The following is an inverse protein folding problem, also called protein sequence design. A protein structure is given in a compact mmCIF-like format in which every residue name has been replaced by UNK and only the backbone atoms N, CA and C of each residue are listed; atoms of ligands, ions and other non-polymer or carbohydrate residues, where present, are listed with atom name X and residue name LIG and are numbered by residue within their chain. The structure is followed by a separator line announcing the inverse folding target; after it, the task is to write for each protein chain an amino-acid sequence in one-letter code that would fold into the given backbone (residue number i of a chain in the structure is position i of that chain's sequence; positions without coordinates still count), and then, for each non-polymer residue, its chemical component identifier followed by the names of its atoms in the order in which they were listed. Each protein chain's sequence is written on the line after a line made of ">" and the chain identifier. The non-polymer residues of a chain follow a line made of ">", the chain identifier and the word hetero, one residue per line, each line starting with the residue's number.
data_IF_274371374452
#
_entry.id   IF_274371374452
#
_cell.length_a   1.000
_cell.length_b   1.000
_cell.length_c   1.000
_cell.angle_alpha   90.00
_cell.angle_beta   90.00
_cell.angle_gamma   90.00
#
_symmetry.space_group_name_H-M   'P 1'
#
loop_
_entity.id
_entity.type
_entity.pdbx_description
1 polymer ?
#
# COMPACT_ATOMS: atom_id res chain seq x y z
N UNK A 1 2.89 15.87 19.09
CA UNK A 1 4.08 16.95 18.12
C UNK A 1 5.36 16.46 18.20
N UNK A 2 5.57 15.61 19.14
CA UNK A 2 7.58 14.97 19.02
C UNK A 2 7.21 14.09 18.28
N UNK A 3 6.41 13.38 17.70
CA UNK A 3 6.41 12.18 16.78
C UNK A 3 6.36 12.56 15.57
N UNK A 4 5.68 14.14 15.29
CA UNK A 4 5.76 14.60 14.20
C UNK A 4 6.96 14.10 13.00
N UNK A 5 7.77 15.47 14.18
CA UNK A 5 9.36 15.31 13.86
C UNK A 5 10.34 13.80 13.05
N UNK A 6 10.02 12.64 13.38
CA UNK A 6 10.64 11.51 13.32
C UNK A 6 10.02 11.28 11.64
N UNK A 7 8.73 11.78 11.52
CA UNK A 7 8.38 11.39 10.50
C UNK A 7 9.20 12.41 9.23
N UNK A 8 9.68 13.57 9.49
CA UNK A 8 10.24 14.26 8.23
C UNK A 8 11.43 14.36 8.38
N UNK A 9 12.32 13.81 9.88
CA UNK A 9 13.69 13.23 9.85
C UNK A 9 13.97 12.09 8.88
N UNK A 10 12.85 11.35 8.97
CA UNK A 10 13.59 10.31 8.16
C UNK A 10 13.29 10.49 6.57
N UNK A 11 12.37 11.26 6.46
CA UNK A 11 12.35 11.79 4.81
C UNK A 11 13.37 12.69 4.40
N UNK A 12 13.91 13.09 5.43
CA UNK A 12 15.42 13.94 4.88
C UNK A 12 16.38 13.20 5.16
N UNK A 13 16.89 12.15 5.56
CA UNK A 13 17.56 11.23 5.68
C UNK A 13 17.58 10.17 4.06
N UNK A 14 16.19 9.71 4.34
CA UNK A 14 16.13 9.16 2.73
C UNK A 14 16.37 9.72 1.66
N UNK A 15 16.05 10.78 1.57
CA UNK A 15 16.57 11.49 0.83
C UNK A 15 18.25 12.13 0.71
N UNK A 16 18.77 12.81 1.59
CA UNK A 16 20.33 12.54 1.42
C UNK A 16 20.68 10.85 1.16
N UNK A 17 21.03 10.02 1.65
CA UNK A 17 21.03 9.05 1.53
C UNK A 17 21.01 8.43 -0.23
N UNK A 18 19.60 8.64 -0.62
CA UNK A 18 19.42 8.13 -2.11
C UNK A 18 20.82 8.89 -2.80
N UNK A 19 20.64 10.59 -2.63
CA UNK A 19 20.91 11.16 -3.63
C UNK A 19 22.88 11.37 -3.40
N UNK A 20 23.26 10.84 -2.49
CA UNK A 20 24.63 10.40 -2.42
C UNK A 20 25.05 9.46 -2.62
N UNK A 21 24.36 8.08 -2.83
CA UNK A 21 24.87 7.04 -2.84
C UNK A 21 24.52 7.19 -4.69
N UNK A 22 23.23 7.78 -5.07
CA UNK A 22 23.00 7.72 -6.26
C UNK A 22 24.02 8.44 -7.31
N UNK A 23 24.79 9.79 -6.69
CA UNK A 23 25.46 10.74 -7.50
C UNK A 23 26.80 9.85 -7.24
N UNK A 24 27.45 9.42 -6.54
CA UNK A 24 28.70 8.01 -6.06
C UNK A 24 28.92 7.42 -7.42
N UNK A 25 27.12 6.52 -7.36
CA UNK A 25 26.90 5.95 -8.43
C UNK A 25 27.52 6.05 -9.87
N UNK A 26 26.54 7.44 -10.30
CA UNK A 26 26.59 7.94 -11.32
C UNK A 26 28.74 8.63 -11.69
N UNK A 27 29.07 9.22 -10.98
CA UNK A 27 30.56 9.42 -11.10
C UNK A 27 31.47 8.35 -10.99
N UNK A 28 31.14 7.38 -11.19
CA UNK A 28 31.54 5.46 -11.20
C UNK A 28 31.07 5.20 -11.98
N UNK A 29 29.90 5.25 -12.62
CA UNK A 29 29.37 5.08 -14.28
C UNK A 29 29.11 3.30 -13.35
N UNK A 30 28.39 3.09 -12.47
CA UNK A 30 28.36 1.99 -12.01
C UNK A 30 26.57 2.05 -11.89
N UNK A 31 26.27 0.85 -12.54
CA UNK A 31 24.84 0.47 -12.21
C UNK A 31 24.19 0.33 -10.90
N UNK A 32 23.01 0.94 -10.38
CA UNK A 32 22.45 0.59 -9.16
C UNK A 32 21.03 0.58 -8.80
N UNK A 33 20.65 -0.11 -7.86
CA UNK A 33 19.44 -0.38 -7.51
C UNK A 33 19.16 0.10 -5.74
N UNK A 34 18.08 0.92 -5.99
CA UNK A 34 17.34 1.39 -4.86
C UNK A 34 16.16 1.34 -4.54
N UNK A 35 16.13 0.46 -3.18
CA UNK A 35 14.32 -0.06 -2.66
C UNK A 35 14.07 1.24 -1.37
N UNK A 36 12.88 1.73 -1.72
CA UNK A 36 12.62 2.39 -0.11
C UNK A 36 11.28 1.50 0.28
N UNK A 37 10.81 1.38 1.25
CA UNK A 37 9.78 1.23 1.88
C UNK A 37 8.62 2.69 2.48
N UNK A 38 7.57 2.59 1.16
CA UNK A 38 6.24 3.20 1.52
C UNK A 38 5.04 2.66 2.61
N UNK A 39 4.39 2.96 2.29
CA UNK A 39 2.96 2.67 2.94
C UNK A 39 1.65 2.83 2.16
N UNK A 40 0.47 2.25 2.05
CA UNK A 40 -0.38 1.89 0.96
C UNK A 40 -1.16 4.02 1.00
N UNK A 41 -0.58 4.20 1.94
CA UNK A 41 -1.42 5.64 2.49
C UNK A 41 -0.36 6.89 1.51
N UNK A 42 -0.06 6.38 0.74
CA UNK A 42 1.01 7.42 -0.83
C UNK A 42 -0.48 7.48 -1.88
N UNK A 43 -1.60 7.10 -1.54
CA UNK A 43 -2.53 6.71 -2.91
C UNK A 43 -4.14 7.19 -1.73
N UNK A 44 -4.02 6.68 -0.28
CA UNK A 44 -5.42 7.11 0.06
C UNK A 44 -4.92 8.21 1.37
N UNK A 45 -4.28 8.44 1.90
CA UNK A 45 -3.64 9.33 2.79
C UNK A 45 -4.27 8.16 3.65
N UNK A 46 -4.27 8.67 5.20
CA UNK A 46 -5.04 8.11 6.44
C UNK A 46 -4.90 8.87 7.46
N UNK A 47 -6.25 9.08 8.18
CA UNK A 47 -6.24 9.65 9.74
C UNK A 47 -5.11 9.52 10.27
N UNK A 48 -4.83 10.18 11.66
CA UNK A 48 -3.84 10.49 12.43
C UNK A 48 -2.36 9.64 12.37
N UNK A 49 -1.95 9.80 11.31
CA UNK A 49 -0.85 9.41 10.40
C UNK A 49 0.00 10.68 9.64
N UNK A 50 -0.79 11.23 9.47
CA UNK A 50 -0.13 12.79 8.26
C UNK A 50 1.13 12.54 8.28
N UNK A 51 2.14 12.91 9.56
CA UNK A 51 3.54 13.43 9.36
C UNK A 51 4.15 12.08 8.45
N UNK A 52 3.63 10.93 8.84
CA UNK A 52 4.12 9.37 7.75
C UNK A 52 3.52 9.78 6.77
N UNK A 53 2.28 9.78 6.56
CA UNK A 53 1.79 10.15 5.04
C UNK A 53 2.41 10.91 4.18
N UNK A 54 2.52 11.94 4.88
CA UNK A 54 3.36 13.23 4.00
C UNK A 54 4.92 12.69 3.48
N UNK A 55 5.54 12.18 4.73
CA UNK A 55 7.17 11.72 4.38
C UNK A 55 6.95 10.70 3.43
N UNK A 56 6.29 9.63 3.38
CA UNK A 56 6.22 8.42 2.34
C UNK A 56 5.83 8.95 0.93
N UNK A 57 4.88 9.40 1.11
CA UNK A 57 4.49 10.43 -0.52
C UNK A 57 5.73 11.27 -1.16
N UNK A 58 6.27 11.77 -0.42
CA UNK A 58 7.71 12.60 -0.33
C UNK A 58 8.38 11.33 -0.70
N UNK A 59 8.94 10.42 -0.36
CA UNK A 59 9.74 8.79 -0.78
C UNK A 59 9.04 8.54 -2.23
N UNK A 60 7.50 8.46 -2.32
CA UNK A 60 6.87 7.90 -3.39
C UNK A 60 7.24 8.81 -4.91
N UNK A 61 7.44 10.46 -3.84
CA UNK A 61 7.47 11.31 -5.49
C UNK A 61 9.01 11.20 -5.69
N UNK A 62 9.54 11.13 -5.05
CA UNK A 62 11.26 11.09 -5.27
C UNK A 62 11.75 10.02 -6.06
N UNK A 63 10.80 8.83 -5.42
CA UNK A 63 11.45 7.63 -6.30
C UNK A 63 11.18 7.54 -7.58
N UNK A 64 9.76 8.30 -8.13
CA UNK A 64 9.25 8.37 -9.50
C UNK A 64 10.30 9.22 -10.54
N UNK A 65 10.54 10.13 -9.14
CA UNK A 65 11.36 11.09 -10.66
C UNK A 65 12.62 10.82 -10.80
N UNK A 66 13.18 10.67 -9.67
CA UNK A 66 15.17 10.12 -9.86
C UNK A 66 15.17 8.40 -10.74
N UNK A 67 14.06 7.61 -10.51
CA UNK A 67 13.72 6.62 -11.52
C UNK A 67 14.01 7.17 -13.33
N UNK A 68 13.12 8.05 -13.71
CA UNK A 68 13.67 8.91 -14.84
C UNK A 68 14.64 9.43 -14.77
N UNK A 69 15.67 10.39 -14.15
CA UNK A 69 16.53 11.52 -14.29
C UNK A 69 18.01 10.01 -13.91
N UNK A 70 17.41 8.83 -13.37
CA UNK A 70 18.85 8.51 -13.60
C UNK A 70 18.68 7.21 -14.22
N UNK A 71 17.64 6.77 -14.68
CA UNK A 71 17.43 5.51 -16.08
C UNK A 71 18.72 5.63 -17.15
N UNK A 72 19.25 6.57 -17.30
CA UNK A 72 20.34 6.55 -18.02
C UNK A 72 21.28 5.99 -17.87
N UNK A 73 21.50 5.93 -16.48
CA UNK A 73 22.69 5.71 -15.63
C UNK A 73 22.79 4.33 -15.22
N UNK A 74 21.62 3.13 -15.23
CA UNK A 74 21.51 2.28 -15.21
C UNK A 74 21.09 1.70 -13.55
N UNK A 75 20.71 3.20 -12.81
CA UNK A 75 19.95 2.98 -11.74
C UNK A 75 18.56 2.95 -11.39
N UNK A 76 18.47 1.92 -11.01
CA UNK A 76 16.85 1.82 -10.87
C UNK A 76 16.06 1.85 -9.41
N UNK A 77 15.25 2.63 -9.11
CA UNK A 77 14.56 2.80 -7.94
C UNK A 77 13.24 2.70 -7.59
N UNK A 78 12.86 1.64 -6.91
CA UNK A 78 11.47 1.47 -7.03
C UNK A 78 11.00 1.40 -5.06
N UNK A 79 9.37 1.45 -5.32
CA UNK A 79 9.42 1.82 -3.89
C UNK A 79 8.34 0.24 -3.07
N UNK A 80 8.48 -0.75 -2.15
CA UNK A 80 7.36 -1.09 -1.59
C UNK A 80 6.51 -0.59 -0.37
N UNK A 81 5.19 -0.66 -1.28
CA UNK A 81 4.07 -0.36 -0.01
C UNK A 81 3.26 -1.18 0.88
N UNK A 82 4.16 -1.72 2.22
CA UNK A 82 3.68 -2.65 2.99
C UNK A 82 2.36 -2.36 3.51
N UNK A 83 1.30 -3.12 3.82
CA UNK A 83 0.04 -3.26 4.72
C UNK A 83 0.93 -3.70 5.94
N UNK A 84 -0.48 -4.10 6.88
CA UNK A 84 0.27 -4.84 7.87
C UNK A 84 1.07 -5.63 7.92
N UNK A 85 2.62 -5.70 8.71
CA UNK A 85 3.12 -6.72 8.62
C UNK A 85 3.37 -6.77 10.31
N UNK A 86 3.15 -7.44 11.44
CA UNK A 86 3.36 -7.91 12.31
C UNK A 86 5.03 -7.49 12.92
N UNK A 87 5.28 -6.58 13.65
CA UNK A 87 7.03 -6.66 14.25
C UNK A 87 6.74 -5.84 15.40
N UNK A 88 7.36 -6.39 16.45
CA UNK A 88 7.29 -5.71 18.13
C UNK A 88 7.58 -4.54 17.76
N UNK A 89 8.59 -3.98 17.13
CA UNK A 89 8.49 -2.59 17.23
C UNK A 89 7.40 -1.88 16.48
N UNK A 90 6.48 -2.11 15.67
CA UNK A 90 5.75 -1.48 15.01
C UNK A 90 4.20 -1.62 15.83
N UNK A 91 4.36 -2.69 16.03
CA UNK A 91 2.90 -2.70 16.84
C UNK A 91 2.82 -2.13 18.60
N UNK A 92 4.20 -2.41 18.98
CA UNK A 92 4.15 -1.15 20.21
C UNK A 92 3.60 -0.38 20.48
N UNK A 93 3.65 0.41 18.96
CA UNK A 93 3.56 1.90 18.71
C UNK A 93 2.43 2.16 18.41
N UNK A 94 1.95 1.32 16.84
CA UNK A 94 0.22 1.61 16.58
C UNK A 94 -0.02 1.07 17.25
N UNK A 95 -0.53 -0.05 18.11
CA UNK A 95 -1.12 -0.76 18.76
C UNK A 95 -0.82 -1.30 20.32
N UNK A 96 -0.67 -0.24 21.10
CA UNK A 96 0.03 -0.55 22.62
C UNK A 96 -0.91 -1.11 22.86
N UNK A 97 -0.84 -2.43 23.69
CA UNK A 97 -1.16 -3.28 24.94
C UNK A 97 -2.39 -2.05 25.68
N UNK A 98 -3.23 -2.23 25.85
CA UNK A 98 -4.06 -1.81 27.26
C UNK A 98 -4.69 -2.61 27.76
N UNK A 99 -5.43 -2.50 28.94
CA UNK A 99 -6.48 -3.86 30.10
C UNK A 99 -7.74 -4.14 28.43
N UNK A 100 -7.95 -3.29 27.80
CA UNK A 100 -8.88 -2.84 27.69
C UNK A 100 -8.98 -2.95 25.93
N UNK A 101 -8.20 -2.78 25.36
CA UNK A 101 -7.27 -3.13 23.53
C UNK A 101 -6.61 -4.43 23.41
N UNK A 102 -6.60 -5.50 23.74
CA UNK A 102 -5.55 -6.37 23.54
C UNK A 102 -6.34 -6.97 22.37
N UNK A 103 -5.01 -6.98 21.21
CA UNK A 103 -4.93 -7.38 19.91
C UNK A 103 -6.33 -6.76 18.80
N UNK A 104 -6.72 -5.25 19.26
CA UNK A 104 -7.60 -4.99 18.48
C UNK A 104 -6.99 -4.91 17.17
N UNK A 105 -6.21 -3.92 16.98
CA UNK A 105 -5.65 -3.46 15.62
C UNK A 105 -5.22 -5.14 14.89
N UNK A 106 -4.62 -6.36 15.56
CA UNK A 106 -4.86 -7.43 14.92
C UNK A 106 -6.31 -8.01 14.36
N UNK A 107 -6.86 -7.96 15.37
CA UNK A 107 -8.48 -8.43 14.95
C UNK A 107 -8.74 -7.25 13.85
N UNK A 108 -8.72 -6.19 13.79
CA UNK A 108 -9.66 -5.14 12.99
C UNK A 108 -8.16 -5.48 11.57
N UNK A 109 -7.26 -5.68 11.86
CA UNK A 109 -6.74 -6.01 10.23
C UNK A 109 -6.84 -6.78 9.54
N UNK A 110 -6.73 -7.96 10.32
CA UNK A 110 -7.29 -9.45 9.65
C UNK A 110 -8.80 -8.92 9.28
N UNK A 111 -9.51 -8.33 9.91
CA UNK A 111 -11.38 -8.62 9.60
C UNK A 111 -11.64 -7.47 8.36
N UNK A 112 -10.55 -6.80 8.26
CA UNK A 112 -10.83 -5.23 7.46
C UNK A 112 -9.75 -5.79 6.07
N UNK A 113 -9.09 -6.99 5.98
CA UNK A 113 -8.31 -6.98 5.01
C UNK A 113 -8.90 -8.28 4.30
N UNK A 114 -9.12 -8.23 3.27
CA UNK A 114 -9.71 -9.06 1.86
C UNK A 114 -9.18 -10.54 2.14
N UNK A 115 -8.19 -10.46 2.19
CA UNK A 115 -7.34 -12.09 2.33
C UNK A 115 -7.45 -12.55 4.12
N UNK A 116 -8.08 -12.01 4.92
CA UNK A 116 -8.28 -12.38 5.88
C UNK A 116 -7.47 -12.71 7.08
N UNK A 117 -5.91 -12.10 6.68
CA UNK A 117 -4.93 -12.52 7.77
C UNK A 117 -3.93 -10.95 7.15
N UNK A 118 -2.82 -10.86 8.14
CA UNK A 118 -1.68 -9.77 7.78
C UNK A 118 -0.69 -10.72 7.02
N UNK A 119 0.45 -9.82 6.98
CA UNK A 119 1.17 -10.09 5.86
C UNK A 119 2.61 -10.97 6.77
N UNK A 120 3.32 -11.97 5.87
CA UNK A 120 4.60 -12.50 7.03
C UNK A 120 5.48 -12.15 5.92
N UNK A 121 6.69 -11.97 7.20
CA UNK A 121 8.01 -11.12 6.78
C UNK A 121 8.62 -11.73 5.62
N UNK A 122 8.16 -12.94 5.78
CA UNK A 122 9.20 -14.06 4.26
C UNK A 122 8.37 -13.23 3.08
N UNK A 123 7.02 -12.65 3.05
CA UNK A 123 6.28 -12.19 1.87
C UNK A 123 7.17 -10.82 1.46
N UNK A 124 7.47 -10.29 2.41
CA UNK A 124 7.85 -8.70 2.44
C UNK A 124 9.23 -8.89 1.74
N UNK A 125 10.22 -10.01 2.25
CA UNK A 125 11.77 -10.35 1.64
C UNK A 125 11.75 -10.80 0.24
N UNK A 126 10.59 -11.62 0.13
CA UNK A 126 10.42 -12.43 -1.38
C UNK A 126 10.53 -11.31 -2.24
N UNK A 127 9.44 -10.46 -1.79
CA UNK A 127 9.09 -9.11 -3.11
C UNK A 127 10.60 -8.20 -2.79
N UNK A 128 11.24 -8.21 -1.96
CA UNK A 128 12.00 -7.28 -1.24
C UNK A 128 13.62 -7.69 -2.57
N UNK A 129 13.72 -9.13 -2.13
CA UNK A 129 14.55 -10.10 -3.31
C UNK A 129 14.60 -9.69 -4.88
N UNK A 130 13.06 -9.96 -5.14
CA UNK A 130 12.37 -9.92 -6.82
C UNK A 130 12.83 -8.68 -7.35
N UNK A 131 12.77 -7.59 -6.36
CA UNK A 131 12.97 -6.02 -6.78
C UNK A 131 15.12 -5.91 -6.83
N UNK A 132 15.58 -6.12 -5.97
CA UNK A 132 16.99 -6.10 -5.58
C UNK A 132 17.68 -6.97 -6.94
N UNK A 133 17.30 -8.28 -7.08
CA UNK A 133 17.54 -9.15 -7.97
C UNK A 133 17.82 -8.72 -9.27
N UNK A 134 18.94 -9.07 -10.13
CA UNK A 134 19.23 -9.26 -11.30
C UNK A 134 17.99 -9.65 -12.40
N UNK A 135 17.35 -9.07 -13.43
CA UNK A 135 16.64 -9.85 -14.09
C UNK A 135 15.58 -9.17 -13.96
N UNK A 136 15.36 -8.17 -13.17
CA UNK A 136 14.24 -6.82 -13.33
C UNK A 136 14.85 -5.70 -14.09
N UNK A 137 15.66 -5.36 -14.79
CA UNK A 137 16.20 -4.49 -15.25
C UNK A 137 15.74 -3.47 -16.08
N UNK A 138 14.45 -4.04 -16.30
CA UNK A 138 13.40 -2.79 -17.19
C UNK A 138 11.97 -2.24 -16.01
N UNK A 139 12.30 -2.83 -14.64
CA UNK A 139 11.58 -2.30 -13.78
C UNK A 139 12.07 -1.20 -12.46
N UNK A 140 11.71 0.43 -12.64
CA UNK A 140 12.15 1.11 -12.66
C UNK A 140 10.82 2.09 -12.13
N UNK A 141 10.97 3.05 -11.00
CA UNK A 141 10.04 3.97 -10.24
C UNK A 141 8.76 3.43 -10.02
N UNK A 142 8.60 2.30 -9.88
CA UNK A 142 6.96 1.61 -9.45
C UNK A 142 7.22 1.62 -8.23
N UNK A 143 6.08 1.59 -7.58
CA UNK A 143 5.34 1.26 -6.11
C UNK A 143 4.57 0.62 -6.14
N UNK A 144 4.95 -0.50 -5.71
CA UNK A 144 4.11 -1.98 -5.16
C UNK A 144 3.32 -2.34 -3.68
N UNK A 145 2.31 -2.70 -4.01
CA UNK A 145 1.28 -2.66 -3.19
C UNK A 145 1.61 -4.05 -2.29
N UNK A 146 1.76 -4.37 -1.51
CA UNK A 146 2.34 -5.87 -0.30
C UNK A 146 0.91 -5.82 0.90
N UNK A 147 -0.01 -5.64 0.77
CA UNK A 147 -0.87 -5.35 1.82
C UNK A 147 -2.43 -6.62 1.69
N UNK A 148 -2.53 -7.56 0.89
CA UNK A 148 -3.66 -8.14 0.68
C UNK A 148 -4.78 -7.47 -0.07
N UNK A 149 -4.83 -6.76 -0.91
CA UNK A 149 -5.76 -5.42 -1.12
C UNK A 149 -6.49 -4.77 -0.08
N UNK A 150 -6.04 -5.07 0.90
CA UNK A 150 -6.61 -3.88 1.74
C UNK A 150 -7.11 -2.40 1.16
N UNK A 151 -6.09 -1.85 0.97
CA UNK A 151 -6.23 -0.62 0.34
C UNK A 151 -6.81 0.10 -0.65
N UNK A 152 -7.38 -1.59 -1.01
CA UNK A 152 -8.44 -1.01 -2.19
C UNK A 152 -9.59 -1.57 -2.01
N UNK A 153 -9.92 -2.13 -1.00
CA UNK A 153 -11.28 -2.57 -0.64
C UNK A 153 -11.85 -1.29 0.91
N UNK A 154 -10.60 -0.70 0.67
CA UNK A 154 -10.92 0.78 1.83
C UNK A 154 -11.70 1.87 1.44
N UNK A 155 -12.85 1.87 1.57
CA UNK A 155 -13.51 3.07 0.98
C UNK A 155 -14.21 3.15 -0.48
N UNK A 156 -14.19 1.50 -1.20
CA UNK A 156 -14.72 1.26 -2.36
C UNK A 156 -16.41 1.55 -2.22
N UNK A 157 -17.01 2.29 -3.11
CA UNK A 157 -18.48 2.17 -2.72
C UNK A 157 -19.56 0.78 -2.85
N UNK A 158 -18.78 -0.13 -3.42
CA UNK A 158 -19.45 -1.46 -3.27
C UNK A 158 -19.03 -2.05 -2.10
N UNK A 159 -17.87 -1.81 -0.99
CA UNK A 159 -17.04 -2.58 -0.37
C UNK A 159 -17.95 -3.40 0.56
N UNK A 160 -19.48 -2.78 1.17
CA UNK A 160 -20.18 -3.53 2.08
C UNK A 160 -20.66 -4.83 1.44
N UNK A 161 -20.49 -4.79 -0.12
CA UNK A 161 -21.13 -5.79 -0.64
C UNK A 161 -20.27 -7.09 -0.43
N UNK A 162 -19.47 -7.05 0.03
CA UNK A 162 -18.48 -8.22 0.27
C UNK A 162 -19.14 -9.03 1.72
N UNK A 163 -19.87 -8.17 2.38
CA UNK A 163 -20.34 -8.65 3.66
C UNK A 163 -21.63 -9.28 3.40
N UNK A 164 -22.22 -9.62 2.30
CA UNK A 164 -23.36 -10.29 2.26
C UNK A 164 -22.89 -12.08 1.89
N UNK A 165 -24.50 -12.40 2.26
CA UNK A 165 -24.10 -14.25 2.18
C UNK A 165 -24.80 -14.34 0.65
N UNK A 166 -24.40 -16.09 0.29
CA UNK A 166 -25.18 -16.14 -0.92
C UNK A 166 -26.86 -16.11 -0.85
N UNK A 167 -27.59 -16.05 0.58
CA UNK A 167 -28.95 -16.10 0.74
C UNK A 167 -29.39 -14.53 -0.18
N UNK A 168 -28.52 -13.51 0.20
CA UNK A 168 -28.68 -12.16 0.29
C UNK A 168 -28.31 -11.38 -1.49
N UNK A 169 -27.47 -12.36 -1.32
CA UNK A 169 -27.46 -12.54 -3.59
C UNK A 169 -28.33 -12.37 -4.40
N UNK A 170 -28.78 -13.96 -3.58
CA UNK A 170 -30.30 -14.60 -4.38
C UNK A 170 -31.36 -13.33 -4.35
N UNK A 171 -31.98 -13.26 -2.99
CA UNK A 171 -32.86 -12.02 -2.84
C UNK A 171 -32.42 -10.51 -3.82
N UNK A 172 -31.25 -10.50 -4.09
CA UNK A 172 -30.77 -8.85 -4.68
C UNK A 172 -31.46 -9.55 -6.31
N UNK A 173 -30.90 -10.44 -7.13
CA UNK A 173 -31.15 -11.29 -7.94
C UNK A 173 -32.66 -11.38 -8.44
N UNK A 174 -33.25 -11.82 -7.55
CA UNK A 174 -34.59 -11.78 -7.94
C UNK A 174 -35.25 -10.77 -7.79
N UNK A 175 -35.21 -9.47 -7.43
CA UNK A 175 -35.43 -8.23 -6.93
C UNK A 175 -35.53 -7.43 -8.16
N UNK A 176 -34.01 -7.50 -8.87
CA UNK A 176 -33.98 -7.09 -9.85
C UNK A 176 -34.74 -7.53 -11.17
N UNK A 177 -34.80 -8.94 -11.13
CA UNK A 177 -35.59 -9.92 -11.99
C UNK A 177 -37.10 -9.13 -12.17
N UNK A 178 -37.55 -9.11 -10.65
CA UNK A 178 -38.84 -8.60 -11.19
C UNK A 178 -39.06 -7.21 -11.06
N UNK A 179 -38.13 -6.72 -10.94
CA UNK A 179 -38.40 -5.04 -11.58
C UNK A 179 -37.60 -4.93 -12.91
N UNK A 180 -37.00 -5.76 -13.70
CA UNK A 180 -36.59 -5.47 -15.09
C UNK A 180 -37.98 -6.31 -15.76
N UNK A 181 -38.71 -6.63 -15.38
CA UNK A 181 -40.08 -7.39 -15.95
C UNK A 181 -41.02 -6.82 -16.14
N UNK A 182 -41.22 -6.04 -14.58
CA UNK A 182 -42.45 -4.70 -14.44
C UNK A 182 -41.91 -3.89 -15.61
N UNK A 183 -40.58 -3.43 -15.88
CA UNK A 183 -40.16 -1.88 -16.52
C UNK A 183 -40.35 -2.67 -18.03
N UNK A 184 -40.22 -3.60 -18.75
CA UNK A 184 -40.80 -4.52 -20.00
C UNK A 184 -41.85 -4.65 -20.04
N UNK A 185 -42.73 -4.93 -19.20
CA UNK A 185 -44.54 -4.87 -19.51
C UNK A 185 -44.81 -3.18 -19.30
N UNK A 186 -44.06 -2.39 -18.72
CA UNK A 186 -45.03 -0.92 -19.00
C UNK A 186 -44.28 -0.36 -20.39
N UNK A 187 -42.85 -1.00 -21.16
CA UNK A 187 -42.52 -0.31 -22.50
C UNK A 187 -43.21 -1.18 -23.71
N UNK A 188 -44.04 -2.35 -22.97
CA UNK A 188 -45.17 -2.80 -24.31
C UNK A 188 -46.16 -2.61 -24.09
N UNK A 189 -46.80 -1.71 -23.18
CA UNK A 189 -48.23 -1.00 -23.28
C UNK A 189 -48.44 0.24 -23.77
N UNK A 190 -47.13 1.02 -24.55
CA UNK A 190 -46.89 2.40 -25.36
C UNK A 190 -46.91 1.72 -26.60
#
# INVERSE_FOLDING_TARGET
>A
IRDSLVGSEMCIRDSNMTNTVGKKWIEQNKPGNILSITTTWVWTGSPFVVPSAMSKSGINAMTKSLAVEWGPHNIRLNCIAPGPFPTEGAWSRLSPETEDNKGALDQSSMSSNPMGRVGEMNELGNLATFLMADGCDYLTGQTIAIDGAAYLSAGGTFASLGKLKDEDWTNIRDTIKKSNEKDKNLRNTK
#
